data_IF_565252639119
#
_entry.id   IF_565252639119
#
_cell.length_a   1.000
_cell.length_b   1.000
_cell.length_c   1.000
_cell.angle_alpha   90.00
_cell.angle_beta   90.00
_cell.angle_gamma   90.00
#
_symmetry.space_group_name_H-M   'P 1'
#
loop_
_entity.id
_entity.type
_entity.pdbx_description
1 polymer ?
#
# COMPACT_ATOMS: atom_id res chain seq x y z
N UNK A 1 11.96 14.79 -5.86
CA UNK A 1 11.55 13.58 -6.03
C UNK A 1 10.38 13.50 -5.05
N UNK A 2 10.01 12.60 -5.55
CA UNK A 2 8.42 12.04 -4.41
C UNK A 2 8.51 12.46 -2.53
N UNK A 3 8.55 12.74 -2.00
CA UNK A 3 8.57 13.16 -0.51
C UNK A 3 7.75 12.00 0.20
N UNK A 4 6.53 11.83 -0.05
CA UNK A 4 5.42 11.33 0.96
C UNK A 4 4.18 11.32 -0.30
N UNK A 5 3.40 10.34 0.04
CA UNK A 5 2.12 9.97 -0.31
C UNK A 5 1.37 9.95 0.92
N UNK A 6 -0.29 10.44 1.01
CA UNK A 6 -1.49 10.24 2.06
C UNK A 6 -2.54 9.99 1.42
N UNK A 7 -3.41 8.63 2.53
CA UNK A 7 -3.74 8.54 1.58
C UNK A 7 -5.25 8.64 3.07
N UNK A 8 -6.33 8.69 2.79
CA UNK A 8 -7.66 8.93 3.67
C UNK A 8 -8.24 7.82 4.44
N UNK A 9 -8.71 7.95 5.60
CA UNK A 9 -8.80 6.95 6.18
C UNK A 9 -10.40 7.23 7.26
N UNK A 10 -11.48 6.37 6.86
CA UNK A 10 -12.58 6.41 7.91
C UNK A 10 -12.44 5.86 9.29
N UNK A 11 -11.39 5.16 9.38
CA UNK A 11 -11.16 4.28 10.47
C UNK A 11 -9.57 3.91 11.01
N UNK A 12 -8.93 4.58 11.37
CA UNK A 12 -7.40 4.64 11.29
C UNK A 12 -6.92 2.97 11.50
N UNK A 13 -7.39 2.53 12.64
CA UNK A 13 -6.95 1.58 13.22
C UNK A 13 -7.23 0.23 12.70
N UNK A 14 -8.54 0.13 11.59
CA UNK A 14 -9.08 -0.40 10.39
C UNK A 14 -7.60 -0.84 9.41
N UNK A 15 -7.49 1.09 8.97
CA UNK A 15 -6.52 1.05 8.16
C UNK A 15 -5.08 0.30 8.45
N UNK A 16 -4.58 0.35 9.36
CA UNK A 16 -3.66 0.21 10.58
C UNK A 16 -3.03 -1.25 10.53
N UNK A 17 -4.78 -1.97 10.62
CA UNK A 17 -4.68 -3.49 10.46
C UNK A 17 -4.26 -4.03 9.00
N UNK A 18 -4.55 -3.47 7.86
CA UNK A 18 -4.58 -3.31 6.57
C UNK A 18 -3.39 -3.55 6.07
N UNK A 19 -2.70 -1.81 6.21
CA UNK A 19 -1.54 -1.37 5.58
C UNK A 19 -0.01 -2.43 6.72
N UNK A 20 -0.02 -2.46 8.02
CA UNK A 20 0.98 -2.93 8.59
C UNK A 20 0.80 -4.45 7.87
N UNK A 21 -0.24 -5.50 7.72
CA UNK A 21 -0.16 -6.56 7.19
C UNK A 21 0.42 -6.42 5.71
N UNK A 22 -0.08 -5.76 5.03
CA UNK A 22 0.09 -5.61 3.45
C UNK A 22 1.70 -4.88 3.23
N UNK A 23 2.17 -4.36 4.10
CA UNK A 23 3.39 -3.69 3.65
C UNK A 23 4.72 -4.33 4.54
N UNK A 24 4.42 -5.34 5.09
CA UNK A 24 5.43 -5.79 6.75
C UNK A 24 6.14 -6.69 5.63
N UNK A 25 5.56 -7.60 4.11
CA UNK A 25 6.56 -8.54 3.59
C UNK A 25 7.00 -7.53 2.53
N UNK A 26 7.28 -6.47 2.70
CA UNK A 26 7.71 -5.33 1.34
C UNK A 26 8.75 -4.82 2.30
N UNK A 27 9.07 -5.20 3.38
CA UNK A 27 10.25 -4.05 4.55
C UNK A 27 9.60 -2.70 4.58
N UNK A 28 8.31 -2.73 5.20
CA UNK A 28 7.73 -1.17 5.08
C UNK A 28 6.90 -1.34 6.43
N UNK A 29 7.27 -0.71 7.29
CA UNK A 29 7.04 -0.74 8.56
C UNK A 29 6.07 0.60 9.32
N UNK A 30 5.07 0.59 9.80
CA UNK A 30 4.92 1.63 10.83
C UNK A 30 5.80 2.13 11.76
N UNK A 31 5.88 3.35 11.81
CA UNK A 31 6.91 4.21 13.07
C UNK A 31 5.79 4.57 13.97
N UNK A 32 6.32 4.05 15.17
CA UNK A 32 5.20 4.61 16.29
C UNK A 32 5.40 5.90 16.79
N UNK A 33 6.44 6.77 15.99
CA UNK A 33 6.58 8.19 16.78
C UNK A 33 5.64 9.07 16.00
N UNK A 34 4.89 8.52 15.17
CA UNK A 34 4.54 9.75 14.91
C UNK A 34 2.86 10.25 15.23
N UNK A 35 2.96 11.51 15.41
CA UNK A 35 2.32 12.64 15.27
C UNK A 35 1.22 12.58 16.79
N UNK A 36 0.11 12.01 16.36
CA UNK A 36 -0.94 11.87 17.05
C UNK A 36 -1.64 10.67 16.62
N UNK A 37 -2.69 10.13 16.70
CA UNK A 37 -3.83 9.07 16.63
C UNK A 37 -4.66 9.36 15.64
N UNK A 38 -4.51 10.64 14.64
CA UNK A 38 -5.25 10.88 13.82
C UNK A 38 -4.60 10.23 12.36
N UNK A 39 -2.86 10.08 12.65
CA UNK A 39 -1.96 9.83 11.13
C UNK A 39 -1.59 8.56 11.48
N UNK A 40 -0.91 7.68 10.49
CA UNK A 40 0.13 6.47 10.81
C UNK A 40 1.02 7.27 9.51
N UNK A 41 2.45 6.28 9.76
CA UNK A 41 3.43 6.58 8.83
C UNK A 41 3.55 5.48 8.86
N UNK A 42 4.48 5.13 7.25
CA UNK A 42 4.93 3.85 7.44
C UNK A 42 6.54 4.24 6.44
N UNK A 43 7.06 3.30 6.62
CA UNK A 43 8.14 3.92 5.93
C UNK A 43 9.10 2.31 5.85
N UNK A 44 10.13 2.95 4.71
CA UNK A 44 10.94 1.12 3.90
C UNK A 44 12.23 0.97 4.97
N UNK A 45 12.27 0.15 5.52
CA UNK A 45 13.73 -0.43 5.66
C UNK A 45 15.04 0.24 5.08
N UNK A 46 14.59 0.37 3.60
CA UNK A 46 16.03 0.55 3.05
C UNK A 46 16.47 2.07 2.55
N UNK A 47 15.40 3.10 2.75
CA UNK A 47 15.19 4.21 2.73
C UNK A 47 14.27 5.27 3.24
N UNK A 48 14.64 6.16 3.65
CA UNK A 48 14.39 7.23 4.26
C UNK A 48 12.68 7.72 3.73
N UNK A 49 12.56 7.84 2.34
CA UNK A 49 11.97 8.71 1.25
C UNK A 49 11.50 7.21 0.07
N UNK A 50 10.49 7.78 -0.10
CA UNK A 50 9.11 8.25 -0.18
C UNK A 50 8.37 7.68 1.19
N UNK A 51 7.79 8.13 2.31
CA UNK A 51 7.31 8.18 3.29
C UNK A 51 5.42 7.82 2.70
N UNK A 52 4.83 6.93 3.58
CA UNK A 52 3.53 6.61 3.32
C UNK A 52 2.68 7.14 4.39
N UNK A 53 1.57 7.56 3.94
CA UNK A 53 0.71 8.41 5.82
C UNK A 53 -0.33 7.95 4.67
N UNK A 54 -0.49 7.22 6.03
CA UNK A 54 -2.90 7.75 6.16
C UNK A 54 -3.34 8.08 7.55
N UNK A 55 -4.24 8.75 6.78
CA UNK A 55 -4.85 10.01 7.71
C UNK A 55 -6.55 10.01 8.08
N UNK A 56 -6.61 10.62 9.27
CA UNK A 56 -8.06 10.98 9.19
C UNK A 56 -7.96 12.71 8.30
N UNK A 57 -9.10 12.69 7.10
CA UNK A 57 -8.97 13.61 6.66
C UNK A 57 -8.78 14.91 7.21
N UNK A 58 -7.81 15.95 7.04
CA UNK A 58 -7.22 17.02 7.48
C UNK A 58 -8.56 17.92 7.74
N UNK A 59 -9.56 17.92 6.96
CA UNK A 59 -10.89 18.87 7.12
C UNK A 59 -11.87 18.22 7.86
N UNK A 60 -11.66 16.75 8.56
CA UNK A 60 -12.46 16.09 9.40
C UNK A 60 -13.65 15.85 8.70
N UNK A 61 -13.90 15.81 7.05
CA UNK A 61 -14.97 15.18 6.57
C UNK A 61 -14.32 13.11 6.21
N UNK A 62 -15.35 12.95 5.64
CA UNK A 62 -15.57 11.80 5.20
C UNK A 62 -14.37 11.50 4.43
N UNK A 63 -13.69 10.66 4.38
CA UNK A 63 -12.30 10.09 3.36
C UNK A 63 -13.44 9.95 2.32
N UNK A 64 -12.99 10.14 0.80
CA UNK A 64 -13.46 9.01 -0.33
C UNK A 64 -12.00 8.99 -1.20
N UNK A 65 -12.47 8.21 -2.18
CA UNK A 65 -11.21 7.41 -2.89
C UNK A 65 -11.48 8.34 -4.18
N UNK A 66 -10.33 8.34 -4.69
CA UNK A 66 -10.29 8.85 -6.01
C UNK A 66 -10.40 8.58 -7.15
N UNK A 67 -11.53 8.35 -7.76
CA UNK A 67 -11.83 7.76 -9.11
C UNK A 67 -10.03 7.56 -9.50
N UNK A 68 -9.69 6.97 -10.70
CA UNK A 68 -8.59 6.96 -11.23
C UNK A 68 -7.02 7.01 -10.13
N UNK A 69 -6.74 7.14 -8.94
CA UNK A 69 -5.85 7.66 -8.08
C UNK A 69 -5.41 5.61 -7.80
N UNK A 70 -4.71 5.25 -7.56
CA UNK A 70 -3.92 4.36 -6.97
C UNK A 70 -2.41 4.40 -6.78
N UNK A 71 -2.00 3.93 -5.54
CA UNK A 71 -0.37 3.83 -5.20
C UNK A 71 -0.45 2.52 -5.15
N UNK A 72 1.15 2.33 -5.64
CA UNK A 72 1.72 0.98 -6.60
C UNK A 72 3.48 0.82 -5.41
N UNK A 73 3.05 -0.52 -4.55
CA UNK A 73 4.43 -0.75 -4.07
C UNK A 73 5.00 -1.56 -4.26
N UNK A 74 6.39 -0.81 -4.35
CA UNK A 74 7.55 -2.05 -5.12
C UNK A 74 7.46 -3.27 -4.54
N UNK A 75 7.77 -4.26 -4.79
CA UNK A 75 8.64 -5.49 -4.84
C UNK A 75 9.71 -5.86 -4.94
N UNK A 76 10.38 -6.61 -4.42
CA UNK A 76 11.39 -7.33 -4.74
C UNK A 76 11.57 -8.35 -5.80
N UNK A 77 10.53 -9.41 -5.55
CA UNK A 77 10.18 -10.57 -5.71
C UNK A 77 8.84 -11.05 -5.73
N UNK A 78 8.61 -12.53 -6.76
CA UNK A 78 7.16 -12.88 -6.71
C UNK A 78 6.55 -13.46 -5.06
N UNK A 79 7.26 -13.52 -4.72
CA UNK A 79 6.31 -14.21 -3.32
C UNK A 79 6.10 -13.06 -2.32
N UNK A 80 7.22 -11.99 -2.48
CA UNK A 80 6.61 -10.81 -1.49
C UNK A 80 5.28 -10.39 -2.31
N UNK A 81 4.85 -10.19 -3.35
CA UNK A 81 3.79 -10.18 -3.57
C UNK A 81 2.85 -10.97 -3.25
N UNK A 82 3.09 -12.12 -3.20
CA UNK A 82 2.07 -13.27 -2.68
C UNK A 82 1.82 -12.63 -1.02
N UNK A 83 2.71 -12.85 -0.48
CA UNK A 83 2.28 -12.34 0.86
C UNK A 83 1.35 -11.56 1.47
N UNK A 84 2.06 -10.46 0.52
CA UNK A 84 1.55 -9.11 0.62
C UNK A 84 -0.32 -8.86 0.44
N UNK A 85 -0.40 -9.37 -0.43
CA UNK A 85 -1.76 -9.51 -1.02
C UNK A 85 -2.31 -10.42 -0.19
N UNK A 86 -1.93 -11.48 0.62
CA UNK A 86 -2.73 -12.36 1.24
C UNK A 86 -3.30 -11.64 2.30
N UNK A 87 -1.75 -10.90 2.90
CA UNK A 87 -1.90 -10.08 4.27
C UNK A 87 -3.19 -9.28 4.16
N UNK A 88 -2.76 -8.51 3.43
CA UNK A 88 -3.70 -7.61 2.92
C UNK A 88 -5.18 -7.94 2.83
N UNK A 89 -5.51 -9.15 2.31
CA UNK A 89 -7.02 -9.59 1.93
C UNK A 89 -7.18 -10.21 3.18
N UNK A 90 -6.62 -10.84 4.39
CA UNK A 90 -6.89 -11.31 5.79
C UNK A 90 -7.39 -10.24 6.59
N UNK A 91 -7.06 -8.87 6.01
CA UNK A 91 -6.61 -8.03 7.18
C UNK A 91 -7.96 -6.77 6.39
N UNK A 92 -8.98 -7.20 5.37
CA UNK A 92 -10.09 -6.12 5.16
C UNK A 92 -9.92 -5.60 3.67
N UNK A 93 -8.76 -6.41 3.36
CA UNK A 93 -8.85 -5.94 1.62
C UNK A 93 -9.87 -6.30 0.60
N UNK A 94 -10.12 -6.13 -0.31
CA UNK A 94 -11.04 -6.21 -1.20
C UNK A 94 -9.88 -6.62 -2.75
N UNK A 95 -10.50 -8.35 -3.57
CA UNK A 95 -9.48 -7.92 -4.18
C UNK A 95 -10.11 -7.17 -5.66
N UNK A 96 -8.88 -6.85 -6.41
CA UNK A 96 -9.17 -6.15 -7.65
C UNK A 96 -8.13 -6.34 -8.76
N UNK A 97 -7.42 -8.08 -8.29
CA UNK A 97 -6.66 -8.71 -9.59
C UNK A 97 -5.78 -9.35 -8.65
N UNK A 98 -5.71 -10.94 -8.06
CA UNK A 98 -5.17 -11.53 -7.47
C UNK A 98 -3.39 -11.96 -8.46
N UNK A 99 -2.39 -11.77 -7.40
CA UNK A 99 -1.30 -12.46 -7.64
C UNK A 99 -0.90 -13.02 -9.33
N UNK A 100 -0.23 -12.43 -10.25
CA UNK A 100 0.07 -12.91 -11.17
C UNK A 100 0.99 -11.90 -12.46
N UNK A 101 1.50 -12.38 -13.50
CA UNK A 101 1.82 -11.77 -14.35
C UNK A 101 1.08 -10.69 -15.12
N UNK A 102 1.68 -9.72 -15.78
CA UNK A 102 1.01 -8.75 -16.32
C UNK A 102 1.77 -8.67 -17.60
N UNK A 103 1.47 -9.20 -18.51
CA UNK A 103 2.97 -9.00 -19.56
C UNK A 103 1.96 -8.22 -20.92
N UNK A 104 1.09 -7.97 -20.49
CA UNK A 104 0.50 -6.60 -21.61
C UNK A 104 0.93 -5.23 -21.05
N UNK A 105 1.45 -5.45 -20.11
CA UNK A 105 2.57 -3.80 -19.24
C UNK A 105 4.04 -4.07 -19.87
N UNK A 106 4.84 -5.15 -19.60
CA UNK A 106 5.69 -5.85 -19.90
C UNK A 106 6.13 -7.23 -19.30
N UNK A 107 7.31 -7.39 -20.11
CA UNK A 107 7.41 -9.23 -19.46
C UNK A 107 8.70 -9.16 -18.56
N UNK A 108 8.09 -9.42 -17.16
CA UNK A 108 8.83 -10.05 -16.09
C UNK A 108 7.39 -9.00 -15.00
N UNK A 109 6.76 -8.46 -15.62
CA UNK A 109 5.83 -7.49 -14.87
C UNK A 109 4.59 -8.88 -13.96
N UNK A 110 5.40 -8.74 -12.66
CA UNK A 110 4.17 -9.35 -11.75
C UNK A 110 3.70 -8.41 -10.88
N UNK A 111 2.06 -8.73 -10.22
CA UNK A 111 1.05 -7.81 -9.77
C UNK A 111 0.05 -8.14 -9.48
N UNK A 112 -0.35 -7.26 -7.89
CA UNK A 112 -1.65 -7.62 -7.29
C UNK A 112 -2.34 -6.64 -7.12
N UNK A 113 -3.52 -5.97 -7.49
CA UNK A 113 -4.12 -5.00 -7.44
C UNK A 113 -5.56 -5.74 -5.71
N UNK A 114 -5.66 -4.27 -4.83
CA UNK A 114 -6.50 -4.63 -4.01
C UNK A 114 -7.15 -3.09 -3.40
N UNK A 115 -8.30 -3.24 -3.01
CA UNK A 115 -8.36 -2.77 -2.23
C UNK A 115 -8.73 -2.22 -0.77
N UNK A 116 -8.15 -0.91 -0.20
CA UNK A 116 -7.91 -1.33 1.01
C UNK A 116 -9.19 -0.86 2.19
N UNK A 117 -9.46 -1.52 3.20
CA UNK A 117 -10.62 -1.13 3.81
C UNK A 117 -12.06 0.35 3.60
N UNK A 118 -11.45 1.52 3.09
CA UNK A 118 -12.09 2.84 2.88
C UNK A 118 -12.08 2.38 1.16
N UNK A 119 -11.82 1.51 0.50
CA UNK A 119 -11.99 1.21 -1.11
C UNK A 119 -11.19 1.83 -1.91
N UNK A 120 -9.74 2.44 -1.19
CA UNK A 120 -9.16 3.20 -1.94
C UNK A 120 -8.05 1.88 -2.33
N UNK A 121 -7.36 2.01 -4.07
CA UNK A 121 -6.88 0.95 -4.90
C UNK A 121 -5.68 1.14 -4.78
N UNK A 122 -5.06 0.13 -4.15
CA UNK A 122 -3.24 -0.54 -4.02
C UNK A 122 -3.10 -0.94 -4.91
N UNK A 123 -1.75 -1.30 -5.66
CA UNK A 123 -1.37 -2.27 -6.34
C UNK A 123 0.12 -2.92 -6.03
N UNK A 124 0.54 -3.94 -5.83
CA UNK A 124 1.86 -4.24 -5.15
C UNK A 124 2.45 -4.83 -6.64
N UNK A 125 3.59 -4.47 -6.86
CA UNK A 125 4.19 -4.65 -8.18
C UNK A 125 5.93 -5.22 -8.11
N UNK A 126 6.65 -6.29 -8.83
CA UNK A 126 7.88 -6.63 -9.50
C UNK A 126 7.91 -6.45 -10.75
N UNK A 127 8.46 -5.53 -11.19
CA UNK A 127 8.62 -5.17 -12.31
C UNK A 127 10.16 -5.90 -12.74
N UNK A 128 10.31 -7.17 -13.59
CA UNK A 128 11.49 -7.77 -14.23
C UNK A 128 12.62 -6.95 -14.78
N UNK A 129 11.87 -5.79 -15.16
CA UNK A 129 12.44 -5.04 -16.66
C UNK A 129 13.50 -3.94 -15.84
N UNK A 130 13.31 -3.40 -14.44
CA UNK A 130 13.76 -2.45 -14.19
C UNK A 130 14.47 -2.78 -12.67
N UNK A 131 16.19 -2.66 -13.08
CA UNK A 131 16.78 -2.82 -11.65
C UNK A 131 16.45 -1.91 -10.70
N UNK A 132 16.52 -2.27 -9.32
CA UNK A 132 16.38 -1.45 -7.99
C UNK A 132 17.57 -1.53 -7.37
#
# INVERSE_FOLDING_TARGET
MIAHFTQGSNNLQRSVDFYDALLAPLGITRRDTVINDEVACYISAQADLPRFFVVTPFDNKKATVGNGSMIAFNANNQQQIDRSYSGGMNNGGTDEGAPGNRAQYTDGYYGAYLRDPDGNKVHIVYRGDLQQ
#
